data_IF_053889896626
#
_entry.id   IF_053889896626
#
_cell.length_a   1.000
_cell.length_b   1.000
_cell.length_c   1.000
_cell.angle_alpha   90.00
_cell.angle_beta   90.00
_cell.angle_gamma   90.00
#
_symmetry.space_group_name_H-M   'P 1'
#
loop_
_entity.id
_entity.type
_entity.pdbx_description
1 polymer ?
#
# COMPACT_ATOMS: atom_id res chain seq x y z
N UNK A 1 -11.29 23.13 -11.56
CA UNK A 1 -11.29 21.79 -11.86
C UNK A 1 -10.25 21.32 -10.77
N UNK A 2 -11.17 20.17 -10.06
CA UNK A 2 -10.02 19.39 -8.97
C UNK A 2 -9.00 18.56 -9.74
N UNK A 3 -7.82 19.09 -9.11
CA UNK A 3 -6.38 18.41 -9.87
C UNK A 3 -5.45 17.50 -9.22
N UNK A 4 -4.98 17.18 -9.85
CA UNK A 4 -3.75 16.34 -9.23
C UNK A 4 -2.95 17.46 -8.46
N UNK A 5 -3.51 17.74 -7.86
CA UNK A 5 -2.66 19.03 -6.32
C UNK A 5 -1.85 18.40 -5.26
N UNK A 6 -0.48 17.89 -5.28
CA UNK A 6 0.16 17.44 -4.43
C UNK A 6 1.32 18.22 -3.73
N UNK A 7 1.37 19.74 -4.64
CA UNK A 7 2.19 20.52 -3.66
C UNK A 7 2.41 20.84 -2.62
N UNK A 8 3.26 20.88 -1.68
CA UNK A 8 3.34 21.25 -0.33
C UNK A 8 2.47 20.36 0.26
N UNK A 9 1.97 19.52 0.29
CA UNK A 9 1.39 18.13 1.06
C UNK A 9 2.28 16.82 1.25
N UNK A 10 1.71 16.66 2.70
CA UNK A 10 2.35 16.02 3.29
C UNK A 10 1.94 14.18 3.40
N UNK A 11 3.14 13.57 2.86
CA UNK A 11 2.66 12.33 2.70
C UNK A 11 3.62 11.43 3.70
N UNK A 12 2.66 10.49 4.01
CA UNK A 12 3.62 8.76 4.70
C UNK A 12 3.18 7.85 3.96
N UNK A 13 4.10 7.06 3.60
CA UNK A 13 4.40 6.43 2.55
C UNK A 13 5.22 4.84 3.75
N UNK A 14 4.50 3.54 3.77
CA UNK A 14 5.12 2.47 4.28
C UNK A 14 5.76 1.92 3.47
N UNK A 15 6.64 0.86 3.02
CA UNK A 15 7.56 0.33 1.91
C UNK A 15 7.89 0.93 1.36
N UNK A 16 8.31 1.71 1.88
CA UNK A 16 9.23 3.18 0.74
C UNK A 16 10.16 2.93 0.26
N UNK A 17 11.29 1.45 -0.06
CA UNK A 17 12.22 1.80 -0.08
C UNK A 17 12.47 1.28 -1.07
N UNK A 18 11.03 0.63 -1.84
CA UNK A 18 11.30 -0.32 -3.28
C UNK A 18 9.82 -0.78 -3.75
N UNK A 19 9.54 -1.12 -4.67
CA UNK A 19 8.19 -1.57 -5.41
C UNK A 19 7.45 -0.71 -5.73
N UNK A 20 6.28 -0.72 -4.81
CA UNK A 20 5.23 0.12 -5.38
C UNK A 20 5.26 0.73 -4.21
N UNK A 21 5.63 0.89 -3.20
CA UNK A 21 5.76 1.96 -2.24
C UNK A 21 6.88 3.14 -2.43
N UNK A 22 8.33 2.58 -3.12
CA UNK A 22 9.12 3.52 -3.72
C UNK A 22 8.47 4.31 -4.76
N UNK A 23 7.78 3.82 -5.62
CA UNK A 23 7.23 4.13 -7.11
C UNK A 23 6.02 5.35 -6.53
N UNK A 24 5.01 5.15 -5.21
CA UNK A 24 4.40 5.97 -5.00
C UNK A 24 5.15 7.31 -4.06
N UNK A 25 6.19 7.01 -3.60
CA UNK A 25 7.01 8.01 -2.99
C UNK A 25 7.86 8.90 -3.71
N UNK A 26 8.21 8.50 -5.12
CA UNK A 26 9.00 9.04 -6.19
C UNK A 26 7.98 10.10 -6.89
N UNK A 27 7.06 9.42 -7.25
CA UNK A 27 5.79 10.69 -8.01
C UNK A 27 4.97 11.31 -7.15
N UNK A 28 5.11 11.18 -5.68
CA UNK A 28 4.66 12.68 -5.05
C UNK A 28 5.77 13.49 -4.81
N UNK A 29 7.04 12.92 -4.89
CA UNK A 29 7.85 13.66 -4.48
C UNK A 29 8.04 15.01 -5.82
N UNK A 30 7.84 14.01 -7.02
CA UNK A 30 7.77 14.70 -8.15
C UNK A 30 6.75 15.69 -8.31
N UNK A 31 5.68 15.37 -7.95
CA UNK A 31 4.87 15.97 -7.94
C UNK A 31 4.90 17.78 -6.80
N UNK A 32 6.06 17.65 -5.90
CA UNK A 32 6.28 18.66 -5.48
C UNK A 32 5.53 18.07 -3.71
N UNK A 33 5.16 17.20 -3.59
CA UNK A 33 4.99 16.63 -2.12
C UNK A 33 6.28 16.32 -1.02
N UNK A 34 5.59 16.91 0.44
CA UNK A 34 6.75 16.13 1.19
C UNK A 34 6.23 14.84 1.57
N UNK A 35 7.20 13.80 1.53
CA UNK A 35 7.25 12.43 1.32
C UNK A 35 7.68 11.93 2.90
N UNK A 36 7.49 11.38 3.88
CA UNK A 36 7.76 10.24 4.75
C UNK A 36 7.88 8.92 4.75
N UNK A 37 8.90 8.30 4.49
CA UNK A 37 9.19 7.05 4.42
C UNK A 37 9.60 6.64 5.18
N UNK A 38 8.61 5.25 5.71
CA UNK A 38 8.62 4.22 6.74
C UNK A 38 9.08 2.90 5.97
N UNK A 39 10.30 1.90 6.52
CA UNK A 39 10.80 0.93 5.69
C UNK A 39 11.76 0.61 6.68
N UNK A 40 12.08 -0.35 6.72
CA UNK A 40 13.03 -1.63 7.47
C UNK A 40 13.89 -1.94 6.58
N UNK A 41 14.75 -1.16 5.40
CA UNK A 41 15.68 -1.00 5.16
C UNK A 41 16.04 0.27 4.81
N UNK A 42 17.36 1.08 4.17
CA UNK A 42 17.73 1.82 3.86
C UNK A 42 17.02 2.67 2.05
N UNK A 43 16.70 3.74 2.64
CA UNK A 43 16.11 4.27 0.80
C UNK A 43 17.27 4.55 0.03
N UNK A 44 17.24 4.78 -0.97
CA UNK A 44 18.09 5.79 -2.02
C UNK A 44 17.27 6.91 -2.60
N UNK A 45 16.34 7.42 -1.87
CA UNK A 45 15.55 8.44 -2.52
C UNK A 45 16.83 9.64 -1.90
N UNK A 46 17.09 10.78 -2.82
CA UNK A 46 17.94 11.69 -2.21
C UNK A 46 16.91 13.29 -2.07
N UNK A 47 15.68 13.17 -2.41
CA UNK A 47 15.26 14.59 -2.40
C UNK A 47 15.22 15.01 -1.21
N UNK A 48 15.04 16.96 -1.05
CA UNK A 48 15.06 17.30 0.16
C UNK A 48 13.89 17.16 0.54
N UNK A 49 12.63 16.64 -0.06
CA UNK A 49 11.50 17.15 0.39
C UNK A 49 11.00 15.63 1.23
N UNK A 50 11.85 14.34 0.83
CA UNK A 50 11.68 13.02 1.21
C UNK A 50 12.66 13.10 3.02
N UNK A 51 11.85 12.63 3.88
CA UNK A 51 12.56 12.10 5.31
C UNK A 51 12.35 10.63 5.64
N UNK A 52 13.59 10.00 5.82
CA UNK A 52 13.39 8.25 5.30
C UNK A 52 13.39 7.98 7.38
N UNK A 53 12.87 7.32 7.64
CA UNK A 53 12.27 6.38 9.18
C UNK A 53 12.19 5.13 8.60
N UNK A 54 13.51 4.63 9.56
CA UNK A 54 14.29 3.42 9.59
C UNK A 54 13.31 2.55 10.67
N UNK A 55 12.31 2.08 10.42
CA UNK A 55 11.37 1.12 11.55
C UNK A 55 10.34 0.31 10.89
N UNK A 56 10.02 -0.78 11.29
CA UNK A 56 9.33 -1.81 11.15
C UNK A 56 7.78 -1.30 11.54
N UNK A 57 7.09 -1.57 10.87
CA UNK A 57 5.24 -1.58 10.68
C UNK A 57 4.80 -1.82 12.04
N UNK A 58 5.65 -2.83 12.41
CA UNK A 58 5.04 -4.02 13.12
C UNK A 58 5.44 -3.23 14.72
N UNK A 59 6.23 -2.68 14.49
CA UNK A 59 7.10 -1.75 16.22
C UNK A 59 5.81 -0.46 16.24
N UNK A 60 4.81 -0.53 17.29
CA UNK A 60 4.02 0.61 17.52
C UNK A 60 5.08 1.47 17.88
N UNK A 61 5.74 1.66 18.40
CA UNK A 61 6.46 2.97 19.74
C UNK A 61 7.43 3.44 18.00
N UNK A 62 8.11 2.57 17.33
CA UNK A 62 8.75 3.45 16.25
C UNK A 62 7.61 4.06 15.30
N UNK A 63 6.70 3.40 14.91
CA UNK A 63 5.47 4.19 13.82
C UNK A 63 4.90 5.20 14.63
N UNK A 64 4.23 4.78 15.96
CA UNK A 64 4.13 6.41 17.00
C UNK A 64 4.90 7.67 16.69
N UNK A 65 6.40 7.48 17.13
CA UNK A 65 7.36 8.33 17.06
C UNK A 65 7.47 9.47 15.18
N UNK A 66 7.52 8.26 14.26
CA UNK A 66 7.41 8.94 13.00
C UNK A 66 6.44 9.61 12.47
N UNK A 67 5.14 9.15 12.63
CA UNK A 67 3.68 10.13 12.83
C UNK A 67 4.02 11.50 13.60
N UNK A 68 4.50 11.04 14.83
CA UNK A 68 4.69 12.41 15.65
C UNK A 68 5.31 13.29 15.19
N UNK A 69 6.63 12.93 14.91
CA UNK A 69 7.69 13.87 14.00
C UNK A 69 7.26 14.28 12.75
N UNK A 70 6.62 13.69 12.07
CA UNK A 70 5.65 14.34 10.35
C UNK A 70 4.85 15.13 11.15
N UNK A 71 3.99 15.09 12.23
CA UNK A 71 3.21 16.11 12.69
C UNK A 71 3.64 17.57 13.20
N UNK A 72 4.40 17.25 13.99
CA UNK A 72 4.94 18.40 14.78
C UNK A 72 6.01 19.20 13.58
N UNK A 73 6.29 18.53 12.61
CA UNK A 73 7.58 19.47 11.71
C UNK A 73 6.81 20.01 10.60
N UNK A 74 5.35 19.39 9.79
CA UNK A 74 4.83 19.83 9.71
C UNK A 74 3.32 20.70 9.54
N UNK A 75 2.78 20.11 10.71
CA UNK A 75 1.44 20.73 10.83
C UNK A 75 0.09 19.90 10.96
N UNK A 76 0.18 18.68 10.09
CA UNK A 76 -0.65 17.85 9.19
C UNK A 76 -0.26 16.91 8.44
N UNK A 77 -1.09 15.87 7.90
CA UNK A 77 -0.56 14.91 7.25
C UNK A 77 -1.65 14.83 5.91
N UNK A 78 -1.71 15.07 5.09
CA UNK A 78 -2.64 14.85 3.81
C UNK A 78 -3.08 13.42 3.16
N UNK A 79 -2.32 12.40 3.04
CA UNK A 79 -2.35 11.35 2.79
C UNK A 79 -1.33 10.03 3.82
N UNK A 80 -1.97 8.76 3.50
CA UNK A 80 -1.15 8.12 3.85
C UNK A 80 -1.13 6.73 2.80
N UNK A 81 -0.11 6.41 2.52
CA UNK A 81 0.39 5.09 1.54
C UNK A 81 0.85 3.83 2.38
N UNK A 82 -0.48 2.60 2.60
CA UNK A 82 0.38 1.73 3.18
C UNK A 82 0.94 0.68 2.31
N UNK A 83 1.57 1.13 2.14
CA UNK A 83 2.58 -0.08 1.21
C UNK A 83 3.64 -1.30 1.43
N UNK A 84 3.83 -0.94 2.58
CA UNK A 84 4.83 -2.63 3.42
C UNK A 84 3.63 -3.77 3.30
N UNK A 85 4.77 -5.13 3.16
CA UNK A 85 4.09 -6.01 2.77
C UNK A 85 5.68 -7.17 2.93
N UNK A 86 5.20 -8.32 2.49
CA UNK A 86 5.94 -9.69 2.58
C UNK A 86 5.05 -10.82 1.99
N UNK A 87 5.57 -11.21 1.17
CA UNK A 87 5.01 -12.74 0.31
C UNK A 87 5.04 -13.59 1.37
N UNK A 88 3.71 -14.61 0.76
CA UNK A 88 3.94 -15.88 1.46
C UNK A 88 4.49 -16.63 1.84
N UNK A 89 4.57 -17.87 2.59
CA UNK A 89 4.92 -18.93 3.00
C UNK A 89 5.25 -19.95 1.49
N UNK A 90 4.16 -19.83 0.46
CA UNK A 90 4.26 -20.96 -0.85
C UNK A 90 4.03 -22.35 -0.43
N UNK A 91 2.97 -22.56 0.27
CA UNK A 91 2.82 -24.10 1.21
C UNK A 91 1.84 -23.98 1.06
N UNK A 92 0.95 -25.52 1.16
CA UNK A 92 -0.41 -26.31 1.12
C UNK A 92 -0.39 -25.61 2.90
N UNK A 93 -2.03 -25.12 3.10
CA UNK A 93 -1.95 -24.18 4.51
C UNK A 93 -1.76 -25.73 5.61
N UNK A 94 -1.79 -26.77 5.66
CA UNK A 94 -1.55 -27.60 6.59
C UNK A 94 -0.07 -28.10 6.86
N UNK A 95 0.82 -27.06 6.13
CA UNK A 95 2.07 -27.47 6.11
C UNK A 95 2.98 -25.97 6.99
N UNK A 96 1.92 -25.07 7.11
CA UNK A 96 2.27 -23.50 7.44
C UNK A 96 2.33 -23.44 8.98
N UNK A 97 3.20 -23.17 9.53
CA UNK A 97 3.53 -23.18 10.94
C UNK A 97 2.94 -22.04 11.39
N UNK A 98 2.56 -22.03 12.62
CA UNK A 98 1.63 -21.26 13.23
C UNK A 98 2.70 -19.57 13.22
N UNK A 99 3.28 -19.75 13.56
CA UNK A 99 4.72 -18.49 13.70
C UNK A 99 4.87 -18.10 11.86
N UNK A 100 4.98 -18.50 11.24
CA UNK A 100 5.25 -18.36 9.89
C UNK A 100 3.74 -17.38 9.69
N UNK A 101 2.85 -17.61 9.54
CA UNK A 101 1.62 -17.57 9.77
C UNK A 101 1.37 -16.13 10.40
N UNK A 102 1.63 -15.97 11.72
CA UNK A 102 1.37 -15.16 12.34
C UNK A 102 2.54 -14.06 11.78
N UNK A 103 4.17 -14.22 11.19
CA UNK A 103 4.70 -13.23 10.85
C UNK A 103 3.80 -12.92 9.12
N UNK A 104 3.17 -13.06 8.57
CA UNK A 104 2.54 -12.73 7.45
C UNK A 104 1.51 -11.82 7.52
N UNK A 105 0.88 -12.45 9.05
CA UNK A 105 -0.74 -11.76 9.25
C UNK A 105 0.12 -10.04 10.14
N UNK A 106 1.01 -10.54 11.02
CA UNK A 106 1.52 -9.05 11.62
C UNK A 106 2.16 -8.21 10.46
N UNK A 107 2.78 -8.42 9.31
CA UNK A 107 3.40 -7.53 8.71
C UNK A 107 2.73 -6.64 7.76
N UNK A 108 1.51 -7.92 7.51
CA UNK A 108 0.25 -7.74 6.73
C UNK A 108 -0.73 -6.64 6.56
N UNK A 109 -1.45 -7.24 7.92
CA UNK A 109 -2.38 -6.83 8.36
C UNK A 109 -2.46 -6.04 9.33
N UNK A 110 -1.60 -6.66 10.79
CA UNK A 110 -1.04 -5.71 11.97
C UNK A 110 -0.16 -4.18 11.87
N UNK A 111 0.37 -4.45 10.87
CA UNK A 111 1.31 -3.04 10.72
C UNK A 111 0.49 -2.11 10.18
N UNK A 112 -0.57 -2.47 9.00
CA UNK A 112 -1.08 -1.48 8.83
C UNK A 112 -2.25 -0.67 9.41
N UNK A 113 -2.66 -1.93 9.87
CA UNK A 113 -3.63 -1.34 11.21
C UNK A 113 -3.06 -0.40 11.90
N UNK A 114 -1.57 -0.80 12.68
CA UNK A 114 -1.03 0.29 13.35
C UNK A 114 -0.39 1.25 12.82
N UNK A 115 -0.27 1.24 11.42
CA UNK A 115 -0.46 2.50 11.26
C UNK A 115 -1.46 3.82 10.90
N UNK A 116 -2.27 3.49 10.57
CA UNK A 116 -3.47 3.88 9.74
C UNK A 116 -3.84 4.39 11.32
N UNK A 117 -4.08 3.53 12.25
CA UNK A 117 -4.61 4.12 13.67
C UNK A 117 -3.68 5.32 14.41
N UNK A 118 -2.29 5.57 14.15
CA UNK A 118 -1.41 6.78 14.80
C UNK A 118 -1.68 7.73 13.21
N UNK A 119 -2.29 7.85 12.14
CA UNK A 119 -1.84 8.72 11.48
C UNK A 119 -3.61 9.37 11.60
N UNK A 120 -4.54 8.39 11.71
CA UNK A 120 -5.64 8.99 11.70
C UNK A 120 -6.14 9.57 12.82
N UNK A 121 -5.62 9.35 13.76
CA UNK A 121 -5.53 10.35 14.94
C UNK A 121 -5.20 11.72 14.52
N UNK A 122 -3.99 12.11 13.53
CA UNK A 122 -3.82 13.49 13.08
C UNK A 122 -4.61 14.04 12.67
N UNK A 123 -5.39 12.97 11.32
CA UNK A 123 -6.22 13.72 10.17
C UNK A 123 -7.62 13.99 11.00
N UNK A 124 -8.15 13.12 12.36
CA UNK A 124 -9.55 13.59 12.57
C UNK A 124 -9.30 14.68 13.15
N UNK A 125 -8.36 15.24 14.17
CA UNK A 125 -8.08 16.25 14.27
C UNK A 125 -8.08 17.36 13.46
N UNK A 126 -7.94 17.43 12.03
CA UNK A 126 -7.90 18.55 11.50
C UNK A 126 -8.80 18.04 9.84
N UNK A 127 -9.87 17.66 10.34
CA UNK A 127 -10.92 16.93 9.33
C UNK A 127 -10.80 16.89 8.29
N UNK A 128 -9.73 16.18 7.67
CA UNK A 128 -9.03 15.54 6.29
C UNK A 128 -7.96 14.81 6.72
N UNK A 129 -8.06 14.03 5.38
CA UNK A 129 -7.43 13.30 4.98
C UNK A 129 -7.64 11.83 4.12
N UNK A 130 -6.38 11.08 3.51
CA UNK A 130 -6.86 10.14 2.15
C UNK A 130 -5.82 8.80 2.94
N UNK A 131 -6.36 7.61 3.27
CA UNK A 131 -5.84 6.56 3.34
C UNK A 131 -5.57 5.77 1.89
N UNK A 132 -4.82 5.02 1.83
CA UNK A 132 -4.51 4.34 0.63
C UNK A 132 -4.06 2.49 1.03
N UNK A 133 -4.22 1.94 0.96
CA UNK A 133 -4.00 0.69 1.12
C UNK A 133 -3.50 -0.26 0.10
N UNK A 134 -2.52 -1.01 0.27
CA UNK A 134 -2.01 -1.96 -1.33
C UNK A 134 -2.21 -3.28 -0.49
N UNK A 135 -3.97 -3.83 -1.12
CA UNK A 135 -4.12 -4.97 -1.00
C UNK A 135 -3.62 -5.62 -2.44
N UNK A 136 -4.14 -6.68 -2.46
CA UNK A 136 -3.80 -7.88 -3.81
C UNK A 136 -4.55 -7.95 -4.32
N UNK A 137 -4.76 -8.50 -5.96
CA UNK A 137 -5.68 -9.59 -6.47
C UNK A 137 -6.30 -11.14 -5.29
N UNK A 138 -5.66 -11.31 -4.81
CA UNK A 138 -5.42 -12.70 -4.12
C UNK A 138 -6.08 -12.51 -2.87
N UNK A 139 -7.05 -11.32 -2.44
CA UNK A 139 -8.03 -11.29 -1.78
C UNK A 139 -9.02 -11.55 -2.17
N UNK A 140 -9.59 -11.51 -3.64
CA UNK A 140 -10.62 -12.30 -4.04
C UNK A 140 -10.26 -13.45 -4.79
N UNK A 141 -9.35 -13.80 -5.26
CA UNK A 141 -9.02 -14.12 -6.42
C UNK A 141 -8.06 -15.45 -6.06
N UNK A 142 -8.33 -16.84 -5.51
CA UNK A 142 -7.45 -17.13 -4.90
C UNK A 142 -6.77 -18.24 -5.59
N UNK A 143 -5.28 -18.63 -4.93
CA UNK A 143 -4.58 -19.49 -5.55
C UNK A 143 -4.10 -20.53 -4.44
N UNK A 144 -3.59 -22.05 -4.90
CA UNK A 144 -2.99 -22.83 -3.78
C UNK A 144 -1.84 -22.50 -3.24
N UNK A 145 -1.25 -22.82 -1.92
CA UNK A 145 -0.24 -22.62 -1.55
C UNK A 145 0.46 -21.14 -1.34
N UNK A 146 -1.02 -20.27 -1.06
CA UNK A 146 -1.14 -18.91 -0.38
C UNK A 146 -2.22 -18.35 0.48
N UNK A 147 -2.75 -19.26 1.51
CA UNK A 147 -3.58 -19.26 2.47
C UNK A 147 -3.59 -18.29 3.42
N UNK A 148 -1.65 -18.06 3.63
CA UNK A 148 -1.71 -16.65 4.79
C UNK A 148 -1.31 -15.44 4.37
N UNK A 149 -1.14 -15.54 2.33
CA UNK A 149 -0.90 -14.30 2.02
C UNK A 149 -2.17 -13.62 1.81
N UNK A 150 -2.80 -14.20 1.23
CA UNK A 150 -4.66 -14.44 0.63
C UNK A 150 -5.45 -14.08 1.88
N UNK A 151 -5.41 -14.16 2.96
CA UNK A 151 -5.90 -14.41 4.85
C UNK A 151 -5.55 -12.76 4.76
N UNK A 152 -4.33 -12.32 4.85
CA UNK A 152 -3.83 -10.91 5.31
C UNK A 152 -4.54 -9.90 4.30
N UNK A 153 -4.20 -10.38 2.68
CA UNK A 153 -5.09 -9.52 1.89
C UNK A 153 -6.30 -9.38 1.80
N UNK A 154 -7.18 -10.04 2.21
CA UNK A 154 -8.55 -10.00 1.83
C UNK A 154 -8.99 -9.46 3.72
N UNK A 155 -8.51 -9.74 4.50
CA UNK A 155 -8.19 -8.58 5.89
C UNK A 155 -8.17 -6.82 5.78
N UNK A 156 -7.27 -6.94 4.81
CA UNK A 156 -6.71 -5.32 4.08
C UNK A 156 -8.33 -5.08 3.42
N UNK A 157 -8.92 -5.81 2.71
CA UNK A 157 -9.86 -5.25 1.71
C UNK A 157 -10.81 -5.30 3.13
N UNK A 158 -11.64 -6.42 3.87
CA UNK A 158 -11.95 -5.55 5.22
C UNK A 158 -12.18 -4.68 6.12
N UNK A 159 -10.54 -4.63 6.31
CA UNK A 159 -9.87 -3.48 7.44
C UNK A 159 -10.29 -2.06 6.44
N UNK A 160 -9.99 -1.72 5.52
CA UNK A 160 -9.80 -0.82 3.95
C UNK A 160 -11.67 -0.32 4.59
N UNK A 161 -12.95 -1.13 4.51
CA UNK A 161 -14.01 -0.75 4.57
C UNK A 161 -14.50 -0.88 6.05
N UNK A 162 -14.18 -1.26 6.75
CA UNK A 162 -14.52 -0.75 8.41
C UNK A 162 -13.82 0.77 8.84
N UNK A 163 -12.96 1.05 8.43
CA UNK A 163 -11.86 2.02 8.28
C UNK A 163 -12.49 3.42 7.95
N UNK A 164 -13.05 3.31 6.67
CA UNK A 164 -13.57 3.70 5.74
C UNK A 164 -15.35 4.29 6.53
N UNK A 165 -15.75 3.34 7.15
CA UNK A 165 -16.96 3.57 8.10
C UNK A 165 -16.82 4.74 9.15
N UNK A 166 -15.75 4.78 9.96
CA UNK A 166 -15.06 4.75 10.98
C UNK A 166 -15.02 6.33 10.89
N UNK A 167 -14.14 6.43 9.69
CA UNK A 167 -13.08 7.87 9.16
C UNK A 167 -14.41 8.63 8.70
N UNK A 168 -15.27 8.14 8.19
CA UNK A 168 -15.88 9.36 6.96
C UNK A 168 -16.86 10.69 7.83
N UNK A 169 -17.08 10.21 9.10
CA UNK A 169 -17.59 11.84 9.90
C UNK A 169 -16.26 12.29 9.74
N UNK A 170 -15.34 12.09 9.78
CA UNK A 170 -13.61 13.17 10.30
C UNK A 170 -13.52 14.02 8.45
N UNK A 171 -14.49 13.45 7.38
CA UNK A 171 -14.07 14.07 6.39
C UNK A 171 -12.74 13.17 5.50
N UNK A 172 -12.38 11.66 5.76
CA UNK A 172 -11.30 11.01 5.59
C UNK A 172 -11.82 9.35 5.05
N UNK A 173 -11.25 9.70 3.43
CA UNK A 173 -11.50 9.01 2.77
C UNK A 173 -10.08 7.78 3.13
N UNK A 174 -10.86 6.35 2.79
CA UNK A 174 -10.22 5.10 3.11
C UNK A 174 -10.28 4.05 1.83
N UNK A 175 -9.30 4.07 0.98
CA UNK A 175 -10.07 3.11 -0.04
C UNK A 175 -8.75 1.94 0.24
N UNK A 176 -8.60 0.68 -1.03
CA UNK A 176 -7.48 -0.12 -1.47
C UNK A 176 -7.53 -0.56 -3.24
N UNK A 177 -6.04 -0.54 -3.27
CA UNK A 177 -5.62 -0.76 -4.52
C UNK A 177 -5.43 -2.34 -4.21
N UNK A 178 -5.69 -3.08 -5.55
CA UNK A 178 -5.09 -4.81 -5.78
C UNK A 178 -4.72 -4.87 -6.60
N UNK A 179 -3.33 -4.84 -6.74
CA UNK A 179 -2.64 -5.44 -7.78
C UNK A 179 -2.08 -6.53 -8.55
N UNK A 180 -2.46 -6.74 -9.86
CA UNK A 180 -2.24 -7.71 -10.18
C UNK A 180 -0.26 -8.55 -10.65
N UNK A 181 -0.31 -9.28 -11.37
CA UNK A 181 0.73 -9.57 -11.66
C UNK A 181 1.94 -8.09 -12.00
N UNK A 182 2.44 -7.66 -10.76
CA UNK A 182 3.33 -6.74 -10.89
C UNK A 182 4.56 -6.80 -11.11
N UNK A 183 5.43 -6.61 -11.84
CA UNK A 183 7.32 -6.83 -11.65
C UNK A 183 8.12 -5.77 -10.81
N UNK A 184 8.52 -6.49 -9.18
CA UNK A 184 8.61 -5.35 -8.10
C UNK A 184 9.97 -6.59 -7.67
N UNK A 185 10.63 -5.74 -6.86
CA UNK A 185 11.64 -6.88 -6.24
C UNK A 185 10.88 -8.14 -5.09
N UNK A 186 9.60 -7.53 -4.73
CA UNK A 186 9.27 -8.75 -4.15
C UNK A 186 8.81 -10.29 -5.25
N UNK A 187 8.77 -9.97 -6.46
CA UNK A 187 7.97 -10.96 -7.65
C UNK A 187 9.51 -10.93 -8.65
N UNK A 188 10.59 -10.43 -8.49
CA UNK A 188 11.63 -10.54 -9.49
C UNK A 188 11.92 -12.04 -9.78
N UNK A 189 12.14 -12.36 -8.42
CA UNK A 189 13.06 -14.14 -8.85
C UNK A 189 11.93 -14.84 -9.57
N UNK A 190 10.32 -14.93 -9.64
CA UNK A 190 9.95 -15.71 -10.56
C UNK A 190 9.79 -14.78 -11.88
N UNK A 191 9.88 -13.52 -12.00
CA UNK A 191 9.05 -13.05 -13.22
C UNK A 191 10.61 -12.59 -14.29
N UNK A 192 11.77 -12.98 -13.51
CA UNK A 192 12.94 -13.09 -14.37
C UNK A 192 13.44 -13.95 -14.95
N UNK A 193 12.64 -15.89 -14.51
CA UNK A 193 12.44 -16.95 -15.42
C UNK A 193 11.51 -16.37 -16.37
N UNK A 194 11.78 -16.08 -17.91
CA UNK A 194 11.31 -16.64 -19.26
C UNK A 194 10.13 -17.02 -19.56
N UNK A 195 10.10 -18.50 -18.78
CA UNK A 195 8.84 -19.13 -19.73
C UNK A 195 7.81 -18.08 -18.15
N UNK A 196 8.11 -18.58 -16.58
CA UNK A 196 6.91 -18.40 -15.87
C UNK A 196 6.62 -16.73 -15.97
N UNK A 197 7.18 -16.20 -16.68
CA UNK A 197 7.02 -14.79 -17.38
C UNK A 197 5.53 -14.50 -18.66
N UNK A 198 6.44 -15.45 -19.48
CA UNK A 198 5.57 -15.66 -20.41
C UNK A 198 3.98 -15.91 -20.28
N UNK A 199 4.18 -17.19 -19.22
CA UNK A 199 2.71 -17.92 -18.75
C UNK A 199 2.05 -16.65 -17.98
N UNK A 200 2.58 -15.63 -17.16
CA UNK A 200 1.64 -14.88 -16.46
C UNK A 200 1.57 -14.14 -17.21
N UNK A 201 1.82 -13.46 -18.34
CA UNK A 201 1.56 -12.47 -19.74
C UNK A 201 0.76 -13.14 -20.26
N UNK A 202 0.33 -14.29 -20.58
CA UNK A 202 -0.68 -14.53 -20.75
C UNK A 202 -2.07 -15.11 -20.49
N UNK A 203 -1.97 -15.06 -19.06
CA UNK A 203 -2.73 -14.68 -18.19
C UNK A 203 -3.59 -13.30 -17.91
N UNK A 204 -3.40 -12.34 -18.73
CA UNK A 204 -3.56 -11.15 -18.16
C UNK A 204 -3.87 -10.67 -19.77
N UNK A 205 -5.43 -10.40 -19.43
CA UNK A 205 -5.61 -9.69 -20.95
C UNK A 205 -5.05 -8.26 -21.76
N UNK A 206 -4.37 -7.52 -20.78
CA UNK A 206 -3.26 -6.69 -21.58
C UNK A 206 -2.18 -7.32 -22.08
N UNK A 207 -1.85 -8.59 -22.11
CA UNK A 207 -0.82 -9.31 -22.20
C UNK A 207 0.83 -9.02 -21.74
N UNK A 208 0.64 -8.50 -20.39
CA UNK A 208 1.28 -7.74 -19.73
C UNK A 208 1.66 -7.71 -18.22
N UNK A 209 2.89 -7.82 -17.72
CA UNK A 209 2.86 -7.58 -16.31
C UNK A 209 2.83 -6.27 -16.43
N UNK A 210 2.03 -5.99 -14.88
CA UNK A 210 2.45 -4.61 -14.36
C UNK A 210 3.57 -3.99 -13.99
N UNK A 211 3.66 -3.16 -14.04
CA UNK A 211 4.75 -1.87 -13.55
C UNK A 211 4.34 -1.53 -12.21
N UNK A 212 5.87 -0.90 -11.20
CA UNK A 212 5.22 -0.34 -10.58
C UNK A 212 4.32 1.16 -10.35
N UNK A 213 4.82 1.54 -11.65
CA UNK A 213 3.77 2.66 -11.89
C UNK A 213 2.71 2.89 -11.96
N UNK A 214 2.07 1.33 -12.58
CA UNK A 214 0.74 1.43 -12.80
C UNK A 214 0.13 1.27 -11.38
N UNK A 215 0.53 1.11 -10.82
CA UNK A 215 -0.26 1.00 -9.54
C UNK A 215 -0.64 2.21 -8.97
N UNK A 216 0.62 3.02 -8.64
CA UNK A 216 1.39 4.47 -8.21
C UNK A 216 0.05 5.59 -8.81
N UNK A 217 0.02 5.59 -10.29
CA UNK A 217 -1.25 6.21 -10.70
C UNK A 217 -2.18 5.72 -10.29
N UNK A 218 -2.88 4.78 -9.44
CA UNK A 218 -4.58 4.55 -8.94
C UNK A 218 -3.95 5.08 -7.88
N UNK A 219 -2.75 4.77 -7.24
CA UNK A 219 -2.52 5.14 -5.90
C UNK A 219 -3.16 6.71 -5.81
N UNK A 220 -2.35 7.03 -6.34
CA UNK A 220 -2.23 9.08 -6.79
C UNK A 220 -3.82 9.39 -7.35
N UNK A 221 -4.69 9.19 -7.68
CA UNK A 221 -5.98 9.29 -8.18
C UNK A 221 -6.54 9.28 -7.01
N UNK A 222 -6.48 8.07 -6.12
CA UNK A 222 -7.35 7.98 -5.11
C UNK A 222 -6.92 8.90 -3.64
N UNK A 223 -5.28 9.37 -3.60
CA UNK A 223 -4.67 10.12 -2.74
C UNK A 223 -5.33 12.02 -3.38
N UNK A 224 -5.65 11.88 -4.59
CA UNK A 224 -6.01 13.48 -4.97
C UNK A 224 -7.93 13.71 -4.90
N UNK A 225 -7.97 14.96 -4.77
CA UNK A 225 -9.19 15.66 -4.89
C UNK A 225 -10.20 15.36 -6.05
N UNK A 226 -9.55 14.48 -6.95
CA UNK A 226 -10.35 13.38 -8.19
C UNK A 226 -11.48 12.29 -7.16
N UNK A 227 -11.03 11.47 -6.05
CA UNK A 227 -11.76 10.70 -5.73
C UNK A 227 -12.30 10.97 -4.34
N UNK A 228 -12.95 12.18 -4.21
CA UNK A 228 -13.37 12.68 -2.80
C UNK A 228 -14.99 12.39 -2.62
N UNK A 229 -15.33 11.47 -3.79
CA UNK A 229 -16.76 10.52 -3.68
C UNK A 229 -16.50 9.24 -3.40
N UNK A 230 -15.05 8.75 -2.97
CA UNK A 230 -14.70 7.14 -3.20
C UNK A 230 -14.14 7.25 -1.67
N UNK A 231 -14.79 6.27 -1.13
CA UNK A 231 -14.43 5.15 0.53
C UNK A 231 -15.10 4.40 0.47
N UNK A 232 -13.68 3.61 1.09
CA UNK A 232 -14.51 1.90 0.89
C UNK A 232 -14.35 0.95 0.22
N UNK A 233 -13.65 1.38 -1.46
CA UNK A 233 -13.41 0.51 -2.47
C UNK A 233 -12.31 -0.34 -2.43
N UNK A 234 -12.78 -1.45 -3.31
CA UNK A 234 -10.99 -2.19 -3.57
C UNK A 234 -10.91 -1.83 -4.87
N UNK A 235 -9.82 -1.22 -5.57
CA UNK A 235 -9.81 -0.76 -6.82
C UNK A 235 -8.76 -1.47 -7.42
N UNK A 236 -9.33 -2.90 -8.69
CA UNK A 236 -8.10 -3.62 -9.01
C UNK A 236 -7.49 -2.90 -10.28
N UNK A 237 -6.00 -2.76 -10.31
CA UNK A 237 -5.23 -2.21 -11.43
C UNK A 237 -4.64 -3.54 -11.47
N UNK A 238 -4.92 -4.65 -12.63
CA UNK A 238 -4.38 -5.81 -12.78
C UNK A 238 -4.36 -6.30 -14.41
N UNK A 239 -4.38 -5.29 -15.14
CA UNK A 239 -4.55 -5.53 -16.84
C UNK A 239 -5.91 -6.73 -17.25
N UNK A 240 -6.97 -6.60 -16.35
CA UNK A 240 -8.12 -7.32 -16.52
C UNK A 240 -7.90 -8.43 -15.99
N UNK A 241 -7.32 -9.37 -15.18
CA UNK A 241 -7.11 -10.62 -14.97
C UNK A 241 -8.19 -11.33 -14.07
N UNK A 242 -8.60 -10.54 -13.21
CA UNK A 242 -9.92 -10.53 -12.70
C UNK A 242 -10.89 -10.89 -13.16
N UNK A 243 -11.64 -10.07 -13.90
CA UNK A 243 -13.00 -10.70 -14.76
C UNK A 243 -12.62 -11.59 -15.65
N UNK A 244 -11.67 -12.65 -15.92
CA UNK A 244 -11.15 -13.91 -16.86
C UNK A 244 -11.56 -14.82 -16.38
N UNK A 245 -12.41 -15.29 -14.93
CA UNK A 245 -12.72 -16.30 -14.54
C UNK A 245 -14.34 -15.97 -13.73
#
# INVERSE_FOLDING_TARGET
MKEFDFKGKVYIVTGASSGIGKSCADQLLNAGAFVAGIDVNDSDITSTNYTHYKAGVTDESEVVKAVEDVAAKYGHIDGLVNAAGIWGNSKPFYEIETFDWEKIISVNLTGMFIVSKSVSKVMMSQKAGKIVNISCLRSAIFRNNMTDYAASKGGVVALTSAMALDLAPFNIQVNSVAPGFTYTGMTKNSFDNEAVRKQSEALIPEGRLGQPEDISNVVLFLLSGLSDYMTGTNVYADGGYHIQK
#
